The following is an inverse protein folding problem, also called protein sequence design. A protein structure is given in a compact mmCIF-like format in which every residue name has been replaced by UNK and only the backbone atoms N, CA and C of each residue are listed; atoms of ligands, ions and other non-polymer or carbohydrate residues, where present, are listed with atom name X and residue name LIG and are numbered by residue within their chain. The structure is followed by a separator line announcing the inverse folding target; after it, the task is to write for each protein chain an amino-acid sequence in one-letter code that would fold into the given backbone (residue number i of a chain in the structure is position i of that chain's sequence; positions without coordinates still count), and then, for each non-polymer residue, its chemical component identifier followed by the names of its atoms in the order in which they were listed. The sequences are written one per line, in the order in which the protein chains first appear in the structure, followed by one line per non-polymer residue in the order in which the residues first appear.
data_IF_995095069588
#
_entry.id   IF_995095069588
#
_cell.length_a   1.000
_cell.length_b   1.000
_cell.length_c   1.000
_cell.angle_alpha   90.00
_cell.angle_beta   90.00
_cell.angle_gamma   90.00
#
_symmetry.space_group_name_H-M   'P 1'
#
loop_
_entity.id
_entity.type
_entity.pdbx_description
1 polymer ?
#
# COMPACT_ATOMS: atom_id res chain seq x y z
N UNK A 1 13.20 3.79 11.28
CA UNK A 1 12.81 2.33 11.34
C UNK A 1 11.25 2.35 10.37
N UNK A 2 11.35 1.71 9.07
CA UNK A 2 10.28 1.26 8.89
C UNK A 2 8.98 0.67 9.70
N UNK A 3 7.89 1.32 9.76
CA UNK A 3 7.00 1.20 10.79
C UNK A 3 6.46 -0.24 10.03
N UNK A 4 6.11 -1.40 10.88
CA UNK A 4 5.70 -2.84 10.26
C UNK A 4 4.10 -2.36 9.44
N UNK A 5 3.88 -3.03 8.61
CA UNK A 5 2.36 -2.62 7.76
C UNK A 5 1.05 -3.41 8.61
N UNK A 6 0.59 -2.37 8.96
CA UNK A 6 -0.31 -2.59 10.15
C UNK A 6 -1.31 -4.02 9.85
N UNK A 7 -1.38 -5.00 10.95
CA UNK A 7 -2.30 -6.01 10.82
C UNK A 7 -4.10 -5.91 10.49
N UNK A 8 -3.98 -6.93 9.86
CA UNK A 8 -5.69 -6.62 9.77
C UNK A 8 -6.73 -6.45 10.80
N UNK A 9 -6.37 -7.12 12.28
CA UNK A 9 -7.14 -6.47 12.98
C UNK A 9 -6.63 -4.60 13.35
N UNK A 10 -5.59 -4.44 12.96
CA UNK A 10 -5.54 -2.65 13.23
C UNK A 10 -5.77 -2.16 12.42
N UNK A 11 -6.26 -2.87 10.83
CA UNK A 11 -6.93 -1.96 9.94
C UNK A 11 -8.67 -2.42 9.77
N UNK A 12 -8.91 -3.18 10.26
CA UNK A 12 -10.55 -3.22 10.64
C UNK A 12 -10.93 -2.53 11.61
N UNK A 13 -9.69 -2.21 12.49
CA UNK A 13 -10.10 -1.11 14.05
C UNK A 13 -10.50 0.27 13.01
N UNK A 14 -9.83 0.67 12.00
CA UNK A 14 -9.80 2.17 11.59
C UNK A 14 -11.10 2.42 10.99
N UNK A 15 -12.03 1.32 10.70
CA UNK A 15 -12.98 2.12 9.64
C UNK A 15 -13.13 2.55 8.78
N UNK A 16 -11.84 1.97 7.88
CA UNK A 16 -11.34 2.74 6.59
C UNK A 16 -12.19 1.87 5.66
N UNK A 17 -12.73 2.25 4.54
CA UNK A 17 -13.19 1.35 3.34
C UNK A 17 -11.67 0.79 2.91
N UNK A 18 -11.33 -0.67 1.69
CA UNK A 18 -10.38 -0.96 1.36
C UNK A 18 -9.44 0.17 0.74
N UNK A 19 -10.46 0.96 -0.47
CA UNK A 19 -10.12 1.58 -1.36
C UNK A 19 -9.20 3.15 -0.69
N UNK A 20 -10.34 3.16 0.15
CA UNK A 20 -9.29 4.67 1.20
C UNK A 20 -7.77 4.29 1.26
N UNK A 21 -7.83 2.92 2.10
CA UNK A 21 -6.67 2.55 2.88
C UNK A 21 -5.63 2.47 1.45
N UNK A 22 -5.85 1.92 0.06
CA UNK A 22 -4.98 1.93 -0.66
C UNK A 22 -4.75 3.03 -1.48
N UNK A 23 -5.75 3.98 -1.62
CA UNK A 23 -5.40 5.51 -2.09
C UNK A 23 -4.07 6.17 -1.20
N UNK A 24 -4.22 6.13 0.55
CA UNK A 24 -3.17 7.12 1.49
C UNK A 24 -2.21 6.11 1.25
N UNK A 25 -1.91 4.48 0.84
CA UNK A 25 -1.10 4.24 0.33
C UNK A 25 -0.06 4.41 -0.85
N UNK A 26 -0.36 4.61 -1.89
CA UNK A 26 -0.37 5.56 -2.78
C UNK A 26 0.29 6.62 -2.58
N UNK A 27 -0.18 7.43 -2.03
CA UNK A 27 0.04 9.37 -1.27
C UNK A 27 1.10 9.05 -0.68
N UNK A 28 1.04 8.18 0.62
CA UNK A 28 2.62 7.96 0.78
C UNK A 28 3.92 6.89 0.31
N UNK A 29 4.01 6.31 -0.95
CA UNK A 29 4.42 6.15 -1.93
C UNK A 29 4.86 7.15 -2.79
N UNK A 30 4.16 8.13 -3.30
CA UNK A 30 4.47 9.22 -3.28
C UNK A 30 5.13 10.04 -2.64
N UNK A 31 5.14 10.77 -1.92
CA UNK A 31 5.54 11.34 -0.68
C UNK A 31 7.09 10.71 -0.62
N UNK A 32 7.45 9.49 -0.98
CA UNK A 32 8.70 8.94 -0.51
C UNK A 32 9.57 9.16 -2.17
N UNK A 33 8.47 9.59 -2.72
CA UNK A 33 9.21 9.69 -4.32
C UNK A 33 8.94 8.54 -4.99
N UNK A 34 8.70 7.34 -4.86
CA UNK A 34 8.38 6.37 -5.27
C UNK A 34 7.91 6.45 -6.69
N UNK A 35 7.73 5.40 -7.82
CA UNK A 35 8.05 5.40 -9.02
C UNK A 35 7.52 4.94 -10.22
N UNK A 36 6.47 4.44 -11.26
CA UNK A 36 5.71 3.76 -11.55
C UNK A 36 4.68 3.30 -10.79
N UNK A 37 3.81 3.90 -9.96
CA UNK A 37 2.67 3.52 -8.80
C UNK A 37 1.38 2.60 -9.70
N UNK A 38 1.50 1.79 -9.66
CA UNK A 38 0.61 0.86 -10.28
C UNK A 38 -0.75 0.47 -8.75
N UNK A 39 -1.99 0.86 -8.79
CA UNK A 39 -3.00 0.37 -8.11
C UNK A 39 -3.56 -0.81 -8.94
N UNK A 40 -4.07 -2.39 -8.26
CA UNK A 40 -4.49 -3.27 -9.10
C UNK A 40 -5.86 -3.94 -8.09
N UNK A 41 -6.55 -3.47 -8.56
CA UNK A 41 -8.07 -4.24 -7.90
C UNK A 41 -8.23 -6.09 -8.41
N UNK A 42 -8.20 -6.62 -7.14
CA UNK A 42 -7.75 -8.26 -7.48
C UNK A 42 -8.59 -9.06 -6.77
N UNK A 43 -9.83 -8.24 -6.00
CA UNK A 43 -11.11 -8.72 -5.39
C UNK A 43 -11.57 -9.89 -6.42
N UNK A 44 -11.61 -10.20 -7.03
CA UNK A 44 -12.74 -10.94 -8.30
C UNK A 44 -11.83 -12.27 -8.54
N UNK A 45 -10.29 -12.14 -8.46
CA UNK A 45 -9.09 -13.07 -8.91
C UNK A 45 -8.41 -13.53 -7.86
N UNK A 46 -8.87 -13.01 -6.22
CA UNK A 46 -7.81 -13.45 -5.14
C UNK A 46 -8.99 -13.00 -3.92
N UNK A 47 -9.17 -13.60 -2.88
CA UNK A 47 -9.84 -14.23 -1.71
C UNK A 47 -9.40 -13.18 -0.62
N UNK A 48 -7.98 -13.18 -0.32
CA UNK A 48 -7.08 -13.11 0.32
C UNK A 48 -6.53 -11.22 0.63
N UNK A 49 -7.23 -10.45 -0.40
CA UNK A 49 -6.38 -9.50 -0.62
C UNK A 49 -7.34 -9.23 -1.50
N UNK A 50 -8.15 -7.21 -1.31
CA UNK A 50 -8.56 -6.13 -2.28
C UNK A 50 -7.42 -5.88 -3.33
N UNK A 51 -6.81 -5.56 -2.79
CA UNK A 51 -5.64 -4.55 -3.98
C UNK A 51 -4.31 -4.78 -3.52
N UNK A 52 -3.65 -4.76 -5.09
CA UNK A 52 -2.16 -4.38 -4.77
C UNK A 52 -1.83 -3.17 -5.28
N UNK A 53 -0.62 -2.78 -5.14
CA UNK A 53 0.28 -1.48 -4.97
C UNK A 53 1.68 -1.80 -5.55
N UNK A 54 1.68 -2.13 -6.70
CA UNK A 54 2.84 -1.98 -7.17
C UNK A 54 3.86 -0.43 -7.22
N UNK A 55 5.07 -1.18 -6.78
CA UNK A 55 5.87 0.46 -6.94
C UNK A 55 7.36 0.20 -7.50
N UNK A 56 8.02 1.13 -8.04
CA UNK A 56 9.84 1.54 -8.26
C UNK A 56 10.28 2.26 -7.30
N UNK A 57 11.44 2.35 -6.99
CA UNK A 57 11.87 2.88 -6.17
C UNK A 57 13.71 2.73 -6.60
N UNK A 58 14.40 4.24 -6.81
CA UNK A 58 15.56 4.04 -7.49
C UNK A 58 16.81 3.40 -6.72
N UNK A 59 16.79 3.69 -5.24
CA UNK A 59 17.46 3.13 -4.02
C UNK A 59 16.88 1.81 -3.10
N UNK A 60 18.04 1.19 -2.26
CA UNK A 60 17.82 0.42 -1.63
C UNK A 60 17.08 1.60 -0.16
N UNK A 61 18.05 2.11 -0.48
CA UNK A 61 17.93 3.54 0.50
C UNK A 61 16.43 4.13 0.91
N UNK A 62 15.95 4.16 -0.68
CA UNK A 62 14.44 4.59 -0.92
C UNK A 62 13.42 3.72 -0.66
N UNK A 63 13.81 2.51 -1.18
CA UNK A 63 13.02 0.98 -0.34
C UNK A 63 12.46 1.58 1.06
N UNK A 64 13.73 1.38 1.50
CA UNK A 64 13.52 1.50 3.34
C UNK A 64 12.99 2.50 4.14
N UNK A 65 13.21 3.67 3.52
CA UNK A 65 12.22 4.67 3.72
C UNK A 65 11.29 5.14 4.00
#
# INVERSE_FOLDING_TARGET
MARPFPNRKEVDALKVEPIELARRLVDAIVDKKGEDVLLLDIREQAVFTDYFIICSGESERQLRA
#
